data_IF_132152785589
#
_entry.id   IF_132152785589
#
_cell.length_a   1.000
_cell.length_b   1.000
_cell.length_c   1.000
_cell.angle_alpha   90.00
_cell.angle_beta   90.00
_cell.angle_gamma   90.00
#
_symmetry.space_group_name_H-M   'P 1'
#
loop_
_entity.id
_entity.type
_entity.pdbx_description
1 polymer ?
#
# COMPACT_ATOMS: atom_id res chain seq x y z
N UNK A 1 -1.89 2.04 13.40
CA UNK A 1 -2.90 2.95 12.52
C UNK A 1 -4.08 2.24 12.24
N UNK A 2 -4.10 1.07 12.02
CA UNK A 2 -5.01 0.32 11.95
C UNK A 2 -6.01 0.11 12.97
N UNK A 3 -5.71 0.31 14.24
CA UNK A 3 -6.48 0.06 15.95
C UNK A 3 -7.01 1.29 15.79
N UNK A 4 -6.31 2.49 15.86
CA UNK A 4 -6.63 3.48 16.12
C UNK A 4 -7.73 4.24 15.33
N UNK A 5 -7.89 3.54 13.93
CA UNK A 5 -9.16 4.19 13.20
C UNK A 5 -8.71 5.12 12.18
N UNK A 6 -7.00 4.93 12.11
CA UNK A 6 -6.37 6.19 11.23
C UNK A 6 -6.88 6.38 9.75
N UNK A 7 -6.97 5.04 9.30
CA UNK A 7 -7.26 4.35 7.86
C UNK A 7 -8.76 5.05 7.39
N UNK A 8 -9.87 4.80 8.35
CA UNK A 8 -11.36 5.07 8.29
C UNK A 8 -11.44 6.42 8.00
N UNK A 9 -12.50 6.60 6.40
CA UNK A 9 -12.35 8.35 5.40
C UNK A 9 -11.00 8.39 5.06
N UNK A 10 -10.07 7.83 4.89
CA UNK A 10 -9.05 7.82 3.82
C UNK A 10 -9.22 7.83 2.27
N UNK A 11 -8.22 8.34 1.59
CA UNK A 11 -8.55 7.60 0.12
C UNK A 11 -7.33 7.35 -0.40
N UNK A 12 -7.68 6.50 -1.68
CA UNK A 12 -6.39 6.28 -2.29
C UNK A 12 -6.46 7.64 -3.29
N UNK A 13 -4.95 8.34 -2.76
CA UNK A 13 -5.29 9.29 -3.18
C UNK A 13 -4.01 9.19 -4.78
N UNK A 14 -3.67 8.35 -4.87
CA UNK A 14 -2.51 7.99 -6.02
C UNK A 14 -2.95 6.73 -6.40
N UNK A 15 -3.25 6.97 -7.90
CA UNK A 15 -3.83 5.74 -8.44
C UNK A 15 -2.93 5.53 -10.00
N UNK A 16 -2.48 4.62 -10.35
CA UNK A 16 -1.13 4.68 -11.35
C UNK A 16 -1.34 3.15 -11.95
N UNK A 17 -1.76 2.83 -13.35
CA UNK A 17 -2.24 1.32 -13.84
C UNK A 17 -1.77 1.36 -14.17
N UNK A 18 -1.01 -0.23 -13.93
CA UNK A 18 -0.35 -1.06 -13.99
C UNK A 18 1.51 -0.88 -13.09
N UNK A 19 1.01 -0.13 -12.25
CA UNK A 19 2.22 0.14 -11.18
C UNK A 19 1.65 -0.26 -9.74
N UNK A 20 0.78 0.97 -9.10
CA UNK A 20 0.64 0.78 -7.88
C UNK A 20 -0.96 1.48 -7.34
N UNK A 21 -1.48 1.33 -6.63
CA UNK A 21 -2.59 1.94 -5.98
C UNK A 21 -2.01 2.62 -4.67
N UNK A 22 -1.98 3.65 -4.07
CA UNK A 22 -1.72 4.37 -2.91
C UNK A 22 -2.73 4.95 -1.91
N UNK A 23 -2.62 4.88 -0.74
CA UNK A 23 -3.57 5.61 -0.12
C UNK A 23 -3.36 5.44 1.47
N UNK A 24 -4.15 6.13 2.40
CA UNK A 24 -3.84 5.99 3.99
C UNK A 24 -3.31 7.01 4.52
N UNK A 25 -3.63 8.20 4.08
CA UNK A 25 -2.70 9.56 4.36
C UNK A 25 -3.51 10.79 3.94
N UNK A 26 -5.33 10.99 3.64
CA UNK A 26 -5.26 11.81 3.17
C UNK A 26 -6.51 11.79 3.35
N UNK A 27 -7.72 12.47 3.35
CA UNK A 27 -9.20 12.61 3.51
C UNK A 27 -9.69 12.95 2.02
N UNK A 28 -11.03 12.53 1.84
CA UNK A 28 -11.56 13.19 0.45
C UNK A 28 -11.32 13.90 -0.20
N UNK A 29 -11.24 15.49 0.83
CA UNK A 29 -10.85 17.09 0.54
C UNK A 29 -9.09 17.00 0.32
N UNK A 30 -8.25 15.74 0.04
CA UNK A 30 -6.92 16.08 0.19
C UNK A 30 -6.07 16.58 1.39
N UNK A 31 -6.89 16.90 2.48
CA UNK A 31 -6.08 16.64 3.91
C UNK A 31 -5.07 15.79 4.53
N UNK A 32 -3.74 16.13 4.69
CA UNK A 32 -3.30 14.99 5.24
C UNK A 32 -3.40 14.72 6.31
N UNK A 33 -3.57 13.27 6.60
CA UNK A 33 -4.64 13.15 8.62
C UNK A 33 -3.03 13.01 9.08
N UNK A 34 -2.85 13.79 10.49
CA UNK A 34 -1.79 13.52 11.54
C UNK A 34 -0.98 11.89 11.27
N UNK A 35 -0.14 11.93 11.68
CA UNK A 35 0.23 10.74 12.25
C UNK A 35 1.28 10.53 12.99
N UNK A 36 1.88 9.35 13.65
CA UNK A 36 2.44 9.31 14.67
C UNK A 36 4.12 9.20 14.52
N UNK A 37 4.62 9.86 13.29
CA UNK A 37 6.12 10.24 13.10
C UNK A 37 6.72 9.15 12.10
N UNK A 38 7.64 9.35 11.67
CA UNK A 38 8.28 8.31 10.25
C UNK A 38 8.80 7.01 11.53
N UNK A 39 8.88 5.94 10.74
CA UNK A 39 9.60 4.91 11.19
C UNK A 39 10.99 4.31 10.29
N UNK A 40 11.67 3.52 10.88
CA UNK A 40 12.89 3.03 10.21
C UNK A 40 12.46 2.32 9.24
N UNK A 41 12.83 2.23 8.10
CA UNK A 41 12.64 1.62 6.92
C UNK A 41 13.24 0.02 7.34
N UNK A 42 12.62 -0.94 6.78
CA UNK A 42 12.55 -2.23 7.34
C UNK A 42 12.67 -3.06 5.37
N UNK A 43 12.94 -2.46 4.46
CA UNK A 43 12.99 -2.61 3.07
C UNK A 43 14.18 -4.18 2.93
N UNK A 44 14.49 -4.32 4.11
CA UNK A 44 15.75 -5.04 4.21
C UNK A 44 15.62 -6.28 4.76
N UNK A 45 14.12 -6.53 4.72
CA UNK A 45 13.64 -8.19 5.47
C UNK A 45 13.73 -9.15 4.28
N UNK A 46 14.17 -8.73 3.05
CA UNK A 46 13.94 -10.28 1.99
C UNK A 46 12.97 -10.31 1.63
N UNK A 47 11.43 -9.61 1.46
CA UNK A 47 10.41 -9.58 0.95
C UNK A 47 10.54 -8.76 -0.41
N UNK A 48 9.91 -9.06 -1.46
CA UNK A 48 9.92 -8.39 -2.89
C UNK A 48 8.58 -7.31 -3.01
N UNK A 49 8.86 -6.22 -3.83
CA UNK A 49 7.31 -5.89 -4.05
C UNK A 49 6.60 -6.24 -5.43
N UNK A 50 6.34 -7.75 -5.28
CA UNK A 50 5.77 -8.19 -6.63
C UNK A 50 4.06 -7.82 -6.41
N UNK A 51 3.48 -8.65 -7.44
CA UNK A 51 1.90 -8.23 -7.49
C UNK A 51 1.38 -8.66 -6.35
N UNK A 52 0.34 -7.66 -6.12
CA UNK A 52 -0.51 -7.89 -4.82
C UNK A 52 0.41 -7.81 -3.73
N UNK A 53 1.77 -7.37 -3.50
CA UNK A 53 2.06 -7.21 -2.07
C UNK A 53 1.55 -5.84 -1.66
N UNK A 54 1.83 -5.50 -0.12
CA UNK A 54 1.43 -4.31 0.45
C UNK A 54 2.45 -3.82 1.05
N UNK A 55 2.78 -2.04 0.71
CA UNK A 55 4.02 -2.06 0.64
C UNK A 55 4.43 -0.61 1.47
N UNK A 56 5.41 0.04 1.84
CA UNK A 56 5.06 1.70 3.06
C UNK A 56 5.50 2.62 2.33
N UNK A 57 4.67 3.64 2.00
CA UNK A 57 5.00 4.39 0.82
C UNK A 57 5.63 5.59 1.69
N UNK A 58 6.89 6.42 1.13
CA UNK A 58 7.80 7.28 1.61
C UNK A 58 7.90 8.48 1.34
N UNK A 59 8.67 9.26 1.56
CA UNK A 59 9.90 10.04 0.80
C UNK A 59 10.96 9.91 0.54
N UNK A 60 11.60 10.87 -0.07
CA UNK A 60 13.35 10.27 -0.15
C UNK A 60 14.24 9.93 0.65
N UNK A 61 13.78 10.40 2.21
CA UNK A 61 14.61 9.75 3.13
C UNK A 61 13.81 8.59 3.57
N UNK A 62 15.19 7.23 3.40
CA UNK A 62 14.60 5.90 3.32
C UNK A 62 13.57 5.75 4.68
N UNK A 63 13.80 6.18 5.88
CA UNK A 63 13.35 6.30 7.17
C UNK A 63 12.05 7.48 7.72
N UNK A 64 11.66 7.80 6.54
CA UNK A 64 10.18 8.69 6.54
C UNK A 64 8.76 8.31 6.04
N UNK A 65 8.73 6.73 6.20
CA UNK A 65 7.07 6.09 6.38
C UNK A 65 6.82 6.23 7.33
N UNK A 66 5.29 6.91 7.51
CA UNK A 66 4.83 6.98 8.68
C UNK A 66 3.23 6.54 8.80
N UNK A 67 2.54 6.03 7.67
CA UNK A 67 1.32 5.99 7.42
C UNK A 67 0.89 5.29 6.17
N UNK A 68 1.15 5.65 5.39
CA UNK A 68 0.77 5.59 3.52
C UNK A 68 0.94 4.03 3.36
N UNK A 69 0.45 3.79 2.58
CA UNK A 69 0.83 2.30 1.79
C UNK A 69 0.30 2.36 0.47
N UNK A 70 0.84 1.36 -0.02
CA UNK A 70 0.59 1.28 -1.35
C UNK A 70 0.34 -0.64 -2.13
N UNK A 71 -0.50 -0.68 -2.69
CA UNK A 71 -0.34 -1.99 -3.78
C UNK A 71 0.20 -2.35 -4.96
N UNK A 72 1.34 -3.50 -5.06
CA UNK A 72 1.56 -3.57 -6.32
C UNK A 72 0.67 -3.55 -6.97
N UNK A 73 0.49 -3.32 -8.28
CA UNK A 73 -0.23 -4.04 -9.41
C UNK A 73 0.45 -5.05 -10.27
N UNK A 74 1.64 -4.85 -10.13
CA UNK A 74 2.59 -5.97 -10.89
C UNK A 74 3.78 -6.28 -10.05
N UNK A 75 5.10 -7.32 -10.47
CA UNK A 75 6.12 -7.07 -10.12
C UNK A 75 6.63 -5.95 -10.52
N UNK A 76 7.13 -4.72 -9.34
CA UNK A 76 7.98 -3.84 -8.86
C UNK A 76 8.91 -4.23 -8.50
N UNK A 77 10.03 -4.96 -9.11
CA UNK A 77 11.35 -4.81 -8.24
C UNK A 77 12.06 -3.77 -8.47
N UNK A 78 11.58 -3.20 -9.23
CA UNK A 78 12.89 -1.39 -8.96
C UNK A 78 12.86 -0.92 -7.63
N UNK A 79 11.46 -1.13 -6.73
CA UNK A 79 11.42 -0.54 -5.56
C UNK A 79 12.08 -2.04 -4.29
N UNK A 80 12.76 -2.89 -4.61
CA UNK A 80 13.26 -3.68 -3.79
C UNK A 80 14.59 -2.98 -3.44
N UNK A 81 14.69 -3.22 -2.05
CA UNK A 81 16.11 -3.22 -1.64
C UNK A 81 17.67 -3.67 -2.76
N UNK A 82 18.41 -2.54 -2.54
CA UNK A 82 19.43 -2.82 -3.48
C UNK A 82 19.44 -3.30 -4.83
N UNK A 83 18.01 -2.80 -5.39
CA UNK A 83 18.43 -2.81 -7.10
C UNK A 83 18.04 -0.96 -7.40
N UNK A 84 16.88 -0.68 -6.18
CA UNK A 84 16.78 1.05 -6.63
C UNK A 84 17.10 1.87 -5.87
N UNK A 85 17.79 1.32 -4.38
CA UNK A 85 18.39 1.70 -3.41
C UNK A 85 18.00 1.31 -2.36
N UNK A 86 17.73 2.02 -1.52
CA UNK A 86 17.16 1.47 -0.15
C UNK A 86 15.96 0.53 0.35
N UNK A 87 15.10 1.04 -0.97
CA UNK A 87 13.70 0.24 -1.00
C UNK A 87 12.65 0.59 -0.61
N UNK A 88 11.77 -0.08 -0.90
CA UNK A 88 10.44 0.07 -0.17
C UNK A 88 9.41 -1.18 0.94
N UNK A 89 9.99 -0.51 1.61
CA UNK A 89 9.31 -1.65 3.32
C UNK A 89 8.17 -2.55 2.50
N UNK A 90 7.55 -3.86 1.68
CA UNK A 90 7.02 -4.82 1.93
C UNK A 90 6.34 -5.67 3.81
N UNK A 91 5.09 -5.30 3.87
CA UNK A 91 4.94 -5.83 4.69
C UNK A 91 3.41 -6.47 5.03
N UNK A 92 3.06 -6.95 3.84
CA UNK A 92 2.37 -7.72 3.27
C UNK A 92 1.83 -8.11 2.28
N UNK A 93 0.42 -8.85 2.26
CA UNK A 93 0.03 -8.95 0.87
C UNK A 93 -1.44 -9.22 0.31
N UNK A 94 -1.92 -9.01 0.06
CA UNK A 94 -3.50 -9.08 -0.63
C UNK A 94 -4.08 -10.82 -0.93
N UNK A 95 -5.01 -11.35 0.12
CA UNK A 95 -5.26 -12.52 0.14
C UNK A 95 -6.31 -13.14 -0.85
N UNK A 96 -7.58 -11.82 -1.08
CA UNK A 96 -8.76 -11.83 -1.84
C UNK A 96 -9.11 -10.64 -1.97
N UNK A 97 -9.76 -10.54 -3.09
CA UNK A 97 -10.11 -9.41 -3.65
C UNK A 97 -9.00 -8.27 -4.36
N UNK A 98 -8.22 -8.61 -5.18
CA UNK A 98 -7.16 -8.27 -6.29
C UNK A 98 -8.36 -7.79 -7.17
N UNK A 99 -8.84 -8.33 -7.62
CA UNK A 99 -10.01 -8.05 -8.40
C UNK A 99 -10.76 -6.16 -8.45
N UNK A 100 -10.55 -6.15 -6.68
CA UNK A 100 -11.36 -5.29 -6.69
C UNK A 100 -10.38 -3.45 -6.47
N UNK A 101 -8.83 -3.99 -6.33
CA UNK A 101 -7.74 -3.28 -6.32
C UNK A 101 -7.85 -3.31 -7.85
N UNK A 102 -7.87 -4.08 -8.62
CA UNK A 102 -7.81 -3.71 -10.04
C UNK A 102 -8.96 -2.74 -11.09
N UNK A 103 -9.89 -2.82 -10.41
CA UNK A 103 -11.41 -1.93 -10.83
C UNK A 103 -10.99 -0.61 -9.65
N UNK A 104 -10.03 -0.33 -9.20
CA UNK A 104 -9.76 0.80 -8.27
C UNK A 104 -8.49 1.63 -9.33
N UNK A 105 -7.73 0.54 -9.83
CA UNK A 105 -6.29 0.72 -11.05
C UNK A 105 -6.96 1.46 -12.11
N UNK A 106 -8.26 1.35 -12.32
CA UNK A 106 -9.10 1.42 -13.97
C UNK A 106 -10.04 2.95 -13.73
N UNK A 107 -10.22 3.46 -12.32
CA UNK A 107 -10.73 4.93 -12.47
C UNK A 107 -10.18 5.65 -13.16
N UNK A 108 -11.10 6.95 -13.51
CA UNK A 108 -10.69 7.84 -13.78
C UNK A 108 -9.51 8.55 -13.25
N UNK A 109 -8.45 9.55 -13.70
CA UNK A 109 -7.60 10.12 -12.49
C UNK A 109 -7.47 11.27 -13.06
N UNK A 110 -6.77 12.33 -12.18
CA UNK A 110 -6.91 13.84 -12.46
C UNK A 110 -5.83 14.34 -11.79
N UNK A 111 -5.37 15.47 -12.39
CA UNK A 111 -4.59 16.64 -11.03
C UNK A 111 -5.35 17.41 -10.42
N UNK A 112 -5.15 17.29 -8.88
CA UNK A 112 -6.24 18.06 -7.88
C UNK A 112 -4.69 19.13 -7.35
N UNK A 113 -4.72 20.02 -7.79
CA UNK A 113 -3.76 21.05 -6.63
C UNK A 113 -1.95 20.91 -7.14
N UNK A 114 -1.36 20.20 -5.97
CA UNK A 114 -0.40 19.75 -6.36
C UNK A 114 0.38 18.14 -6.54
N UNK A 115 -1.43 17.60 -6.56
CA UNK A 115 -1.11 16.18 -6.65
C UNK A 115 -1.41 15.45 -7.53
N UNK A 116 -1.30 14.59 -8.33
CA UNK A 116 -0.99 13.89 -9.46
C UNK A 116 -2.02 12.49 -9.40
N UNK A 117 -2.26 12.02 -10.17
CA UNK A 117 -2.93 10.31 -10.42
C UNK A 117 -4.17 10.40 -9.69
N UNK A 118 -5.06 11.56 -9.35
CA UNK A 118 -6.09 11.50 -8.44
C UNK A 118 -7.35 10.72 -8.68
N UNK A 119 -7.95 9.86 -8.15
CA UNK A 119 -9.11 9.25 -8.58
C UNK A 119 -10.25 10.72 -9.02
N UNK A 120 -10.85 10.62 -10.09
CA UNK A 120 -11.83 12.07 -9.96
C UNK A 120 -13.11 11.81 -8.83
N UNK A 121 -13.45 10.42 -8.81
CA UNK A 121 -14.46 10.33 -7.87
C UNK A 121 -13.73 9.80 -6.74
N UNK A 122 -13.81 9.96 -5.34
CA UNK A 122 -13.16 9.30 -4.09
C UNK A 122 -13.04 7.78 -4.12
N UNK A 123 -12.02 7.23 -3.70
CA UNK A 123 -12.19 5.76 -3.52
C UNK A 123 -11.62 5.72 -1.97
N UNK A 124 -12.89 5.77 -0.86
CA UNK A 124 -12.55 5.74 0.25
C UNK A 124 -12.43 4.65 0.76
N UNK A 125 -12.01 4.49 1.90
CA UNK A 125 -11.66 3.50 2.96
C UNK A 125 -12.59 3.95 3.74
N UNK A 126 -13.93 2.72 4.16
CA UNK A 126 -14.77 3.10 4.96
C UNK A 126 -14.52 2.29 6.08
N UNK A 127 -13.59 1.21 6.25
CA UNK A 127 -13.42 0.75 7.48
C UNK A 127 -12.45 -0.19 7.24
N UNK A 128 -11.40 -0.21 8.51
CA UNK A 128 -10.71 -1.43 8.24
C UNK A 128 -10.55 -1.82 9.76
N UNK A 129 -10.32 -3.38 9.23
CA UNK A 129 -10.53 -4.17 10.94
C UNK A 129 -9.22 -5.33 11.17
N UNK A 130 -8.98 -5.30 12.52
CA UNK A 130 -7.98 -6.54 12.08
C UNK A 130 -9.11 -8.01 12.36
N UNK A 131 -8.75 -8.59 11.92
CA UNK A 131 -9.44 -9.93 12.10
C UNK A 131 -8.48 -11.53 12.55
N UNK A 132 -8.97 -12.40 13.34
CA UNK A 132 -7.84 -13.12 13.42
C UNK A 132 -7.82 -14.49 12.11
N UNK A 133 -6.59 -14.68 12.21
CA UNK A 133 -5.67 -15.41 10.88
C UNK A 133 -7.02 -16.83 10.75
N UNK A 134 -7.09 -17.12 9.62
CA UNK A 134 -7.37 -18.73 9.42
C UNK A 134 -7.38 -19.30 9.95
N UNK A 135 -7.32 -20.60 10.63
CA UNK A 135 -6.50 -21.64 10.95
C UNK A 135 -5.34 -21.85 10.00
N UNK A 136 -4.13 -21.88 9.76
CA UNK A 136 -3.50 -22.55 9.05
C UNK A 136 -3.65 -24.03 8.64
N UNK A 137 -4.24 -23.89 7.46
CA UNK A 137 -4.23 -25.29 7.42
C UNK A 137 -2.80 -25.69 6.18
N UNK A 138 -2.60 -25.87 6.23
CA UNK A 138 -2.63 -25.44 5.61
C UNK A 138 -1.35 -24.63 5.55
N UNK A 139 -1.53 -24.50 5.43
CA UNK A 139 -0.53 -23.75 5.33
C UNK A 139 0.41 -23.78 4.87
N UNK A 140 0.36 -23.88 5.00
CA UNK A 140 1.46 -24.02 4.46
C UNK A 140 2.24 -23.36 3.83
N UNK A 141 2.00 -23.22 3.45
CA UNK A 141 2.18 -22.98 3.06
C UNK A 141 3.34 -22.08 2.63
N UNK A 142 2.74 -22.31 2.80
CA UNK A 142 3.47 -21.74 2.92
C UNK A 142 3.39 -21.33 1.80
N UNK A 143 3.40 -21.51 2.15
CA UNK A 143 3.70 -20.54 1.76
C UNK A 143 3.58 -20.21 1.38
N UNK A 144 4.04 -20.10 1.40
CA UNK A 144 4.16 -19.43 0.96
C UNK A 144 4.31 -19.38 0.87
N UNK A 145 4.72 -19.66 0.63
CA UNK A 145 4.77 -18.43 0.34
C UNK A 145 4.97 -17.71 0.27
N UNK A 146 5.24 -17.48 -0.26
CA UNK A 146 5.09 -16.25 -0.92
C UNK A 146 6.09 -15.90 -1.52
N UNK A 147 5.81 -15.44 -1.05
CA UNK A 147 6.12 -14.79 -1.74
C UNK A 147 6.47 -14.69 -2.70
N UNK A 148 6.40 -14.89 -2.51
CA UNK A 148 6.74 -14.88 -3.61
C UNK A 148 6.97 -14.53 -3.86
N UNK A 149 7.67 -14.48 -4.16
CA UNK A 149 8.33 -14.01 -5.37
C UNK A 149 8.29 -13.91 -5.62
#
# INVERSE_FOLDING_TARGET
YLRSGHYEGTVFHRVMPGFMIQGGGFTPELEEKPTQGPIKNEARNGLRNSRATVAMARKNDPDSADGQFFVNLRDNHRLDYGIGGAGYAVFGQVLEGMDVVDRIAAVPTASRGPHENVPQMAVVIKNVREVEAPEPAAAPKAAAEPPKP
#
